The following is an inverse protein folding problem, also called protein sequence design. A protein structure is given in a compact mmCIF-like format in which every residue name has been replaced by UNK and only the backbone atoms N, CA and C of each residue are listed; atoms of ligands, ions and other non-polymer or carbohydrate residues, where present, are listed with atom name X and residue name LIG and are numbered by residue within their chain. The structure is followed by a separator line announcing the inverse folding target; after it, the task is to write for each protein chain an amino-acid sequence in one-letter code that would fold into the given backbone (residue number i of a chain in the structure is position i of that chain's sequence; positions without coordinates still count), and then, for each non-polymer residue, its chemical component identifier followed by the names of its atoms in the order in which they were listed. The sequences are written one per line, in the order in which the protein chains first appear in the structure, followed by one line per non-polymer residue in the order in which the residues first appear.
data_IF_482328316363
#
_entry.id   IF_482328316363
#
_cell.length_a   1.000
_cell.length_b   1.000
_cell.length_c   1.000
_cell.angle_alpha   90.00
_cell.angle_beta   90.00
_cell.angle_gamma   90.00
#
_symmetry.space_group_name_H-M   'P 1'
#
loop_
_entity.id
_entity.type
_entity.pdbx_description
1 polymer ?
#
# COMPACT_ATOMS: atom_id res chain seq x y z
N UNK A 1 16.30 10.98 35.52
CA UNK A 1 15.88 11.78 34.25
C UNK A 1 15.99 10.38 33.30
N UNK A 2 14.75 10.34 32.26
CA UNK A 2 13.80 9.33 31.88
C UNK A 2 14.76 8.26 30.51
N UNK A 3 13.66 6.74 30.89
CA UNK A 3 14.29 6.13 29.54
C UNK A 3 14.06 6.62 28.32
N UNK A 4 15.31 6.54 27.35
CA UNK A 4 14.71 6.68 26.05
C UNK A 4 13.76 6.01 24.73
N UNK A 5 12.77 6.30 24.95
CA UNK A 5 11.59 4.67 24.51
C UNK A 5 11.58 4.57 22.86
N UNK A 6 12.84 5.65 22.31
CA UNK A 6 12.71 5.18 20.78
C UNK A 6 13.57 4.53 19.92
N UNK A 7 14.27 3.55 20.60
CA UNK A 7 14.87 2.36 19.59
C UNK A 7 13.92 1.91 18.48
N UNK A 8 14.72 2.19 17.56
CA UNK A 8 14.31 1.22 16.00
C UNK A 8 13.07 1.55 15.43
N UNK A 9 12.38 2.22 14.13
CA UNK A 9 12.39 1.51 12.79
C UNK A 9 12.95 2.42 12.03
N UNK A 10 13.59 2.11 11.08
CA UNK A 10 14.43 2.86 10.20
C UNK A 10 12.53 2.99 9.57
N UNK A 11 12.81 4.77 9.42
CA UNK A 11 11.70 5.39 8.68
C UNK A 11 12.18 4.87 6.67
N UNK A 12 11.71 3.74 6.56
CA UNK A 12 11.52 3.25 5.41
C UNK A 12 10.40 4.16 4.24
N UNK A 13 10.56 5.62 3.99
CA UNK A 13 9.81 6.25 3.28
C UNK A 13 10.90 7.32 2.42
N UNK A 14 11.33 6.84 0.91
CA UNK A 14 10.00 7.45 0.32
C UNK A 14 9.69 6.28 -0.86
N UNK A 15 8.83 5.50 -0.19
CA UNK A 15 7.87 4.98 -1.31
C UNK A 15 7.81 5.58 -2.38
N UNK A 16 8.29 5.48 -3.32
CA UNK A 16 8.23 6.29 -4.93
C UNK A 16 6.72 6.36 -5.47
N UNK A 17 6.31 7.40 -5.60
CA UNK A 17 4.47 7.26 -5.66
C UNK A 17 4.08 6.20 -6.90
N UNK A 18 3.29 5.82 -6.72
CA UNK A 18 3.24 4.23 -7.49
C UNK A 18 2.91 5.10 -9.09
N UNK A 19 3.26 5.72 -9.53
CA UNK A 19 2.89 6.63 -11.21
C UNK A 19 3.00 5.48 -12.05
N UNK A 20 1.86 4.60 -12.02
CA UNK A 20 2.09 4.10 -13.30
C UNK A 20 0.99 2.66 -13.23
N UNK A 21 0.87 2.33 -11.52
CA UNK A 21 -0.17 1.46 -11.34
C UNK A 21 -1.78 2.14 -11.24
N UNK A 22 -2.53 1.49 -12.33
CA UNK A 22 -4.09 1.78 -12.11
C UNK A 22 -4.93 1.02 -11.23
N UNK A 23 -4.30 -0.29 -10.73
CA UNK A 23 -4.62 -1.04 -10.10
C UNK A 23 -4.38 -2.08 -8.42
N UNK A 24 -4.55 -2.69 -7.90
CA UNK A 24 -4.11 -3.26 -6.85
C UNK A 24 -3.45 -4.27 -7.32
N UNK A 25 -4.01 -5.07 -8.05
CA UNK A 25 -3.37 -6.49 -9.15
C UNK A 25 -2.02 -6.09 -9.91
N UNK A 26 -2.58 -5.05 -10.41
CA UNK A 26 -0.94 -4.60 -11.38
C UNK A 26 -0.08 -4.58 -10.24
N UNK A 27 0.28 -4.19 -9.01
CA UNK A 27 1.15 -4.29 -7.87
C UNK A 27 1.79 -5.72 -7.54
N UNK A 28 0.51 -6.64 -7.54
CA UNK A 28 0.91 -7.94 -7.31
C UNK A 28 1.35 -8.64 -8.23
N UNK A 29 1.06 -8.49 -9.59
CA UNK A 29 1.28 -8.93 -11.09
C UNK A 29 2.75 -8.65 -11.22
N UNK A 30 2.97 -7.71 -11.00
CA UNK A 30 4.51 -6.91 -11.79
C UNK A 30 5.77 -7.87 -10.98
N UNK A 31 6.75 -8.08 -11.75
CA UNK A 31 7.64 -8.72 -11.71
C UNK A 31 8.93 -8.08 -11.25
N UNK A 32 8.80 -6.47 -10.99
CA UNK A 32 10.31 -6.17 -10.90
C UNK A 32 10.34 -5.49 -9.79
N UNK A 33 9.05 -5.58 -8.79
CA UNK A 33 8.83 -5.28 -7.45
C UNK A 33 8.77 -6.63 -6.47
N UNK A 34 9.56 -6.77 -5.33
CA UNK A 34 9.93 -7.28 -4.53
C UNK A 34 8.52 -7.59 -3.23
N UNK A 35 8.35 -8.45 -2.59
CA UNK A 35 6.90 -8.58 -2.10
C UNK A 35 7.45 -7.68 -1.13
N UNK A 36 8.48 -7.18 -0.43
CA UNK A 36 7.94 -6.13 0.65
C UNK A 36 7.73 -4.82 0.36
N UNK A 37 7.77 -4.62 -1.20
CA UNK A 37 8.17 -3.42 -2.02
C UNK A 37 6.44 -3.18 -2.45
N UNK A 38 5.95 -4.31 -2.93
CA UNK A 38 4.22 -4.41 -3.48
C UNK A 38 3.53 -4.31 -1.86
N UNK A 39 3.89 -5.21 -0.73
CA UNK A 39 2.88 -4.95 0.19
C UNK A 39 3.82 -2.90 1.04
N UNK A 40 4.50 -2.57 0.86
CA UNK A 40 4.76 -1.33 0.98
C UNK A 40 3.55 -0.39 0.56
N UNK A 41 3.48 -0.68 -0.99
CA UNK A 41 2.54 0.07 -1.76
C UNK A 41 0.91 0.09 -1.35
N UNK A 42 0.47 -1.13 -1.30
CA UNK A 42 -0.57 -1.08 -1.13
C UNK A 42 -1.06 -1.25 0.49
N UNK A 43 0.17 -1.44 1.22
CA UNK A 43 -0.67 -0.34 2.60
C UNK A 43 -0.76 0.66 2.77
N UNK A 44 0.40 1.65 1.94
CA UNK A 44 0.26 3.20 1.67
C UNK A 44 -1.47 3.36 1.17
N UNK A 45 -1.48 2.87 0.31
CA UNK A 45 -3.15 3.20 -0.29
C UNK A 45 -4.12 2.22 0.35
N UNK A 46 -4.00 1.41 1.49
CA UNK A 46 -4.97 0.91 2.41
C UNK A 46 -5.05 2.21 3.57
N UNK A 47 -4.07 2.88 4.11
CA UNK A 47 -3.92 3.97 5.06
C UNK A 47 -5.13 5.10 4.34
N UNK A 48 -5.39 5.85 5.69
CA UNK A 48 -6.67 6.63 5.46
C UNK A 48 -6.50 8.09 4.52
N UNK A 49 -5.06 8.03 5.06
CA UNK A 49 -4.14 8.67 3.97
C UNK A 49 -4.88 9.14 2.40
N UNK A 50 -5.18 8.00 2.00
CA UNK A 50 -5.35 7.57 0.32
C UNK A 50 -7.00 7.52 0.94
N UNK A 51 -8.01 8.08 1.74
CA UNK A 51 -8.90 7.98 1.65
C UNK A 51 -9.74 8.97 1.03
N UNK A 52 -10.50 8.64 -0.13
CA UNK A 52 -11.50 10.11 -0.63
C UNK A 52 -12.47 10.79 0.57
N UNK A 53 -12.52 11.75 0.33
CA UNK A 53 -13.49 12.52 1.52
C UNK A 53 -14.80 12.19 1.72
N UNK A 54 -15.31 11.94 2.41
CA UNK A 54 -16.81 11.46 2.73
C UNK A 54 -17.08 10.61 2.09
N UNK A 55 -16.10 9.16 1.89
CA UNK A 55 -15.69 8.24 1.18
C UNK A 55 -14.97 6.98 1.81
N UNK A 56 -15.24 6.74 3.16
CA UNK A 56 -13.66 6.19 3.50
C UNK A 56 -13.72 4.43 3.37
N UNK A 57 -14.85 4.71 2.61
CA UNK A 57 -14.26 2.98 1.85
C UNK A 57 -13.77 2.93 0.31
N UNK A 58 -13.39 4.26 0.06
CA UNK A 58 -12.22 4.63 -1.65
C UNK A 58 -11.39 4.86 -1.08
N UNK A 59 -10.66 4.83 -2.36
CA UNK A 59 -8.97 5.14 -2.30
C UNK A 59 -8.63 5.88 -3.37
N UNK A 60 -7.94 6.72 -3.27
CA UNK A 60 -7.55 7.70 -4.10
C UNK A 60 -6.26 7.17 -4.44
N UNK A 61 -5.61 6.53 -5.61
CA UNK A 61 -4.61 6.28 -5.85
C UNK A 61 -3.97 7.07 -6.61
N UNK A 62 -2.43 7.56 -6.36
CA UNK A 62 -1.86 8.01 -7.32
C UNK A 62 -1.81 7.74 -8.55
N UNK A 63 -2.00 8.08 -10.09
CA UNK A 63 -2.27 7.79 -10.92
C UNK A 63 -3.53 6.86 -11.41
N UNK A 64 -4.42 6.34 -10.52
CA UNK A 64 -5.69 6.13 -11.17
C UNK A 64 -6.71 7.24 -11.69
N UNK A 65 -7.17 6.51 -12.66
CA UNK A 65 -8.33 7.63 -13.52
C UNK A 65 -9.52 8.09 -12.34
N UNK A 66 -9.79 6.94 -11.25
CA UNK A 66 -11.30 7.02 -10.42
C UNK A 66 -10.64 6.66 -8.91
N UNK A 67 -11.53 6.65 -8.18
CA UNK A 67 -11.15 5.89 -6.63
C UNK A 67 -11.38 4.36 -6.42
N UNK A 68 -10.27 3.77 -6.25
CA UNK A 68 -11.05 2.19 -5.94
C UNK A 68 -11.23 1.53 -4.84
N UNK A 69 -12.45 0.78 -4.58
CA UNK A 69 -12.77 0.15 -3.33
C UNK A 69 -11.44 0.17 -2.61
N UNK A 70 -11.34 0.04 -1.07
CA UNK A 70 -10.52 -0.16 -0.38
C UNK A 70 -10.40 -2.09 -0.50
N UNK A 71 -11.48 -2.31 -0.20
CA UNK A 71 -11.61 -3.87 -0.14
C UNK A 71 -10.67 -4.55 -1.46
N UNK A 72 -10.98 -4.05 -2.60
CA UNK A 72 -9.41 -4.84 -3.37
C UNK A 72 -8.48 -4.13 -3.30
N UNK A 73 -7.70 -3.03 -2.41
CA UNK A 73 -6.70 -3.56 -1.90
C UNK A 73 -6.06 -4.22 -0.88
N UNK A 74 -7.53 -4.24 0.10
CA UNK A 74 -7.52 -5.70 0.75
C UNK A 74 -7.24 -6.97 0.44
N UNK A 75 -8.15 -6.91 -0.75
CA UNK A 75 -7.88 -8.43 -1.55
C UNK A 75 -6.16 -8.11 -2.14
N UNK A 76 -5.94 -7.54 -2.72
CA UNK A 76 -4.60 -7.61 -3.19
C UNK A 76 -3.59 -8.16 -1.79
N UNK A 77 -3.63 -7.56 -1.02
CA UNK A 77 -2.98 -7.19 0.55
C UNK A 77 -2.59 -9.14 0.30
N UNK A 78 -4.48 -9.42 0.66
CA UNK A 78 -3.96 -10.90 1.32
C UNK A 78 -3.59 -11.97 0.09
N UNK A 79 -3.55 -11.45 -1.10
CA UNK A 79 -3.18 -12.18 -2.18
C UNK A 79 -1.82 -12.55 -1.71
N UNK A 80 -0.95 -10.80 -1.55
CA UNK A 80 0.58 -10.80 -2.12
C UNK A 80 1.09 -11.70 -0.15
N UNK A 81 0.42 -11.43 0.29
CA UNK A 81 0.83 -12.27 1.60
C UNK A 81 0.73 -14.20 1.85
N UNK A 82 -0.69 -14.46 1.00
CA UNK A 82 -0.65 -15.74 0.59
C UNK A 82 0.67 -16.37 -0.63
N UNK A 83 1.03 -15.57 -1.40
CA UNK A 83 2.04 -15.64 -2.20
C UNK A 83 3.38 -16.06 -1.51
N UNK A 84 3.32 -14.94 -0.76
CA UNK A 84 4.71 -14.85 0.16
C UNK A 84 5.58 -16.09 1.26
N UNK A 85 4.08 -16.92 1.72
CA UNK A 85 3.99 -18.13 2.46
C UNK A 85 3.55 -19.15 1.76
N UNK A 86 3.49 -19.45 0.57
CA UNK A 86 3.18 -20.60 -0.06
C UNK A 86 4.12 -21.47 -0.98
#
# INVERSE_FOLDING_TARGET
MPVNINAERPRSLPTRPAVGFLHPLEVVKDQDLNPVEKREILAAWASDASAVEHRPSQRWLLGTPAPVPLSEVLSALRRLDRDMFS
#
